data_IF_224032572231
#
_entry.id   IF_224032572231
#
_cell.length_a   1.000
_cell.length_b   1.000
_cell.length_c   1.000
_cell.angle_alpha   90.00
_cell.angle_beta   90.00
_cell.angle_gamma   90.00
#
_symmetry.space_group_name_H-M   'P 1'
#
loop_
_entity.id
_entity.type
_entity.pdbx_description
1 polymer ?
#
# COMPACT_ATOMS: atom_id res chain seq x y z
N UNK A 1 -31.47 -19.12 5.12
CA UNK A 1 -30.85 -18.14 4.62
C UNK A 1 -30.79 -17.25 5.52
N UNK A 2 -30.88 -15.98 6.32
CA UNK A 2 -30.90 -14.80 6.87
C UNK A 2 -30.50 -13.67 5.49
N UNK A 3 -31.46 -12.69 5.48
CA UNK A 3 -31.48 -11.76 4.15
C UNK A 3 -31.15 -11.04 5.20
N UNK A 4 -29.94 -10.98 5.25
CA UNK A 4 -29.13 -9.57 5.73
C UNK A 4 -28.06 -9.07 4.89
N UNK A 5 -28.24 -7.73 4.82
CA UNK A 5 -27.64 -6.87 4.15
C UNK A 5 -26.53 -6.17 4.58
N UNK A 6 -24.79 -6.83 4.05
CA UNK A 6 -23.61 -6.53 4.95
C UNK A 6 -23.25 -5.25 4.21
N UNK A 7 -22.79 -4.16 4.67
CA UNK A 7 -22.23 -3.22 4.73
C UNK A 7 -20.40 -2.96 5.16
N UNK A 8 -19.83 -3.31 4.37
CA UNK A 8 -18.36 -3.21 4.98
C UNK A 8 -17.96 -1.37 4.96
N UNK A 9 -17.07 -1.36 6.31
CA UNK A 9 -16.40 0.29 6.16
C UNK A 9 -15.57 0.31 7.24
N UNK A 10 -13.91 0.80 6.50
CA UNK A 10 -13.00 1.04 7.26
C UNK A 10 -12.42 2.27 7.70
N UNK A 11 -13.39 2.18 8.88
CA UNK A 11 -13.24 3.20 9.73
C UNK A 11 -11.55 3.84 9.99
N UNK A 12 -10.67 3.52 9.71
CA UNK A 12 -9.18 4.24 10.00
C UNK A 12 -8.69 5.25 8.62
N UNK A 13 -9.75 5.20 7.44
CA UNK A 13 -9.52 5.58 6.18
C UNK A 13 -8.10 4.33 5.52
N UNK A 14 -8.19 4.44 4.13
CA UNK A 14 -6.80 3.56 3.56
C UNK A 14 -6.18 4.82 3.05
N UNK A 15 -4.82 4.30 1.97
CA UNK A 15 -4.15 4.92 1.76
C UNK A 15 -5.00 6.41 0.90
N UNK A 16 -5.82 5.98 0.58
CA UNK A 16 -6.21 7.31 -0.29
C UNK A 16 -6.99 7.97 0.39
N UNK A 17 -7.40 8.31 1.29
CA UNK A 17 -7.85 8.95 2.54
C UNK A 17 -7.02 9.60 3.44
N UNK A 18 -5.45 9.31 3.02
CA UNK A 18 -4.34 9.60 3.56
C UNK A 18 -3.24 10.48 2.63
N UNK A 19 -3.92 10.81 1.17
CA UNK A 19 -3.12 11.19 0.29
C UNK A 19 -3.02 11.00 -0.82
N UNK A 20 -2.59 9.13 -0.46
CA UNK A 20 -1.90 7.95 -1.70
C UNK A 20 -2.19 8.13 -2.84
N UNK A 21 -3.19 8.82 -3.12
CA UNK A 21 -3.69 8.77 -4.58
C UNK A 21 -4.99 9.74 -5.14
N UNK A 22 -5.06 9.58 -6.17
CA UNK A 22 -6.85 10.17 -6.88
C UNK A 22 -7.87 8.98 -6.37
N UNK A 23 -8.60 9.55 -5.84
CA UNK A 23 -9.63 9.40 -5.30
C UNK A 23 -10.68 8.85 -5.92
N UNK A 24 -11.04 9.53 -7.16
CA UNK A 24 -11.73 8.98 -8.13
C UNK A 24 -11.35 7.73 -8.95
N UNK A 25 -10.05 7.64 -9.52
CA UNK A 25 -9.62 6.21 -9.64
C UNK A 25 -9.47 5.31 -8.42
N UNK A 26 -9.22 5.35 -7.24
CA UNK A 26 -9.13 4.46 -5.97
C UNK A 26 -10.99 3.96 -5.83
N UNK A 27 -11.96 5.46 -6.09
CA UNK A 27 -13.78 4.22 -6.23
C UNK A 27 -13.97 3.57 -7.45
N UNK A 28 -13.69 3.81 -8.46
CA UNK A 28 -13.63 3.10 -9.67
C UNK A 28 -12.64 1.49 -9.82
N UNK A 29 -11.39 1.49 -8.96
CA UNK A 29 -10.89 0.56 -8.57
C UNK A 29 -11.75 -0.91 -7.50
N UNK A 30 -12.88 -0.28 -7.19
CA UNK A 30 -13.17 -1.54 -6.01
C UNK A 30 -14.29 -2.18 -6.65
N UNK A 31 -13.90 -3.50 -6.43
CA UNK A 31 -14.53 -4.81 -6.45
C UNK A 31 -16.13 -4.33 -6.88
N UNK A 32 -16.07 -5.27 -8.27
CA UNK A 32 -17.51 -5.06 -8.58
C UNK A 32 -18.98 -5.31 -7.89
N UNK A 33 -19.84 -4.35 -7.73
CA UNK A 33 -20.74 -4.40 -6.94
C UNK A 33 -20.65 -4.06 -5.49
N UNK A 34 -19.76 -3.44 -4.77
CA UNK A 34 -19.48 -3.05 -3.49
C UNK A 34 -20.09 -1.28 -3.69
N UNK A 35 -20.08 -0.54 -4.66
CA UNK A 35 -20.67 0.98 -4.59
C UNK A 35 -21.86 0.74 -5.33
N UNK A 36 -23.05 0.84 -4.37
CA UNK A 36 -24.30 0.89 -4.70
C UNK A 36 -24.96 2.07 -4.48
N UNK A 37 -24.85 3.15 -4.93
CA UNK A 37 -24.94 4.27 -4.89
C UNK A 37 -24.61 5.56 -3.95
N UNK A 38 -23.62 4.77 -2.97
CA UNK A 38 -23.06 5.53 -2.02
C UNK A 38 -21.98 5.01 -1.60
N UNK A 39 -20.79 5.86 -1.19
CA UNK A 39 -19.28 5.57 -0.68
C UNK A 39 -19.42 6.16 0.84
N UNK A 40 -18.68 5.35 2.04
CA UNK A 40 -18.25 5.99 3.05
C UNK A 40 -16.77 6.19 2.96
N UNK A 41 -15.88 7.39 3.21
CA UNK A 41 -14.95 7.28 2.87
C UNK A 41 -14.18 8.14 4.51
N UNK A 42 -12.96 7.53 5.23
CA UNK A 42 -12.56 8.35 6.23
C UNK A 42 -11.22 9.16 5.70
N UNK A 43 -11.24 10.29 5.82
CA UNK A 43 -10.48 11.10 5.44
C UNK A 43 -9.44 11.84 6.35
N UNK A 44 -7.84 11.90 6.28
CA UNK A 44 -7.20 12.84 7.45
C UNK A 44 -7.37 13.98 7.43
N UNK A 45 -7.19 14.57 8.57
CA UNK A 45 -7.24 16.18 8.70
C UNK A 45 -6.76 17.02 7.51
N UNK A 46 -5.72 16.51 7.49
CA UNK A 46 -4.56 17.61 6.41
C UNK A 46 -5.10 17.19 4.95
N UNK A 47 -5.89 16.04 4.70
CA UNK A 47 -5.93 16.02 3.51
C UNK A 47 -7.34 16.70 3.38
N UNK A 48 -8.57 16.57 4.35
CA UNK A 48 -9.54 17.29 4.30
C UNK A 48 -8.91 18.70 4.15
N UNK A 49 -8.08 19.81 4.67
CA UNK A 49 -8.00 20.95 4.59
C UNK A 49 -6.88 21.02 3.11
N UNK A 50 -6.08 20.10 2.91
CA UNK A 50 -5.93 20.12 1.28
C UNK A 50 -6.85 20.38 -0.09
N UNK A 51 -7.75 19.12 0.38
CA UNK A 51 -8.99 19.07 -0.64
C UNK A 51 -10.64 20.22 -0.24
N UNK A 52 -10.67 20.69 0.47
CA UNK A 52 -11.57 21.33 1.15
C UNK A 52 -11.57 22.91 1.29
N UNK A 53 -10.72 23.23 1.42
CA UNK A 53 -9.95 24.47 2.30
C UNK A 53 -10.56 25.68 0.96
N UNK A 54 -10.46 25.22 0.13
CA UNK A 54 -10.86 26.41 -1.00
C UNK A 54 -11.76 26.20 -1.81
N UNK A 55 -12.89 26.77 -1.45
CA UNK A 55 -14.33 26.45 -2.24
C UNK A 55 -13.79 25.88 -3.94
N UNK A 56 -13.57 26.39 -4.69
CA UNK A 56 -13.34 25.56 -5.81
C UNK A 56 -12.54 24.70 -6.04
N UNK A 57 -11.61 24.20 -5.37
CA UNK A 57 -11.10 22.83 -4.77
C UNK A 57 -11.71 21.77 -4.69
N UNK A 58 -12.73 22.74 -3.61
CA UNK A 58 -13.43 21.38 -2.56
C UNK A 58 -14.82 20.81 -3.88
N UNK A 59 -15.31 22.27 -4.61
CA UNK A 59 -16.59 21.81 -5.59
C UNK A 59 -16.11 20.43 -6.60
N UNK A 60 -14.65 20.80 -7.23
CA UNK A 60 -14.12 19.71 -8.02
C UNK A 60 -13.45 18.61 -7.46
N UNK A 61 -13.43 18.23 -6.06
CA UNK A 61 -12.90 17.26 -5.33
C UNK A 61 -14.63 16.58 -5.12
N UNK A 62 -15.44 17.17 -4.99
CA UNK A 62 -17.05 16.77 -4.92
C UNK A 62 -17.42 15.65 -6.22
N UNK A 63 -16.96 16.62 -7.27
CA UNK A 63 -17.59 16.57 -8.42
C UNK A 63 -16.93 15.09 -8.71
N UNK A 64 -15.62 14.98 -9.08
CA UNK A 64 -14.80 13.78 -9.17
C UNK A 64 -15.50 12.33 -7.99
N UNK A 65 -15.92 12.73 -6.88
CA UNK A 65 -16.13 11.75 -5.98
C UNK A 65 -17.49 11.35 -6.65
N UNK A 66 -18.31 12.08 -7.10
CA UNK A 66 -19.92 11.94 -7.08
C UNK A 66 -19.97 11.50 -8.44
N UNK A 67 -19.14 11.53 -9.52
CA UNK A 67 -19.25 11.12 -10.74
C UNK A 67 -18.23 10.06 -10.63
N UNK A 68 -17.24 9.45 -9.45
CA UNK A 68 -17.06 8.14 -9.61
C UNK A 68 -18.06 7.24 -8.84
N UNK A 69 -18.57 7.85 -8.52
CA UNK A 69 -19.75 6.39 -7.62
C UNK A 69 -20.89 6.91 -8.66
N UNK A 70 -21.62 7.33 -9.01
CA UNK A 70 -21.92 6.99 -10.69
C UNK A 70 -22.25 6.25 -11.14
N UNK A 71 -20.86 6.65 -12.15
CA UNK A 71 -20.06 5.83 -12.65
C UNK A 71 -20.00 3.92 -12.74
N UNK A 72 -19.38 4.42 -11.16
CA UNK A 72 -18.94 2.76 -10.74
C UNK A 72 -20.58 1.80 -10.32
N UNK A 73 -21.74 2.71 -10.30
CA UNK A 73 -22.95 2.19 -10.19
C UNK A 73 -23.28 1.99 -10.92
N UNK A 74 -23.95 2.51 -12.19
CA UNK A 74 -24.49 2.72 -13.44
C UNK A 74 -24.10 2.04 -14.27
N UNK A 75 -22.50 2.24 -14.89
CA UNK A 75 -21.27 1.39 -15.44
C UNK A 75 -20.94 0.38 -15.38
N UNK A 76 -21.45 -0.48 -14.00
CA UNK A 76 -20.73 -1.46 -13.26
C UNK A 76 -21.41 -2.92 -14.09
N UNK A 77 -20.83 -3.84 -14.89
CA UNK A 77 -21.22 -4.73 -15.57
C UNK A 77 -21.44 -5.62 -14.52
N UNK A 78 -22.14 -6.76 -15.03
CA UNK A 78 -22.43 -8.10 -14.25
C UNK A 78 -20.94 -8.39 -13.60
N UNK A 79 -21.07 -9.16 -12.50
CA UNK A 79 -19.88 -9.72 -11.86
C UNK A 79 -19.88 -10.87 -12.35
N UNK A 80 -18.18 -11.60 -12.70
CA UNK A 80 -18.19 -12.90 -13.58
C UNK A 80 -18.65 -14.10 -12.54
N UNK A 81 -19.22 -14.98 -14.07
CA UNK A 81 -19.99 -16.16 -12.86
C UNK A 81 -19.04 -16.83 -12.21
N UNK A 82 -17.68 -16.41 -12.81
CA UNK A 82 -16.68 -18.02 -12.10
C UNK A 82 -14.81 -16.79 -11.86
N UNK A 83 -14.64 -16.90 -11.06
CA UNK A 83 -13.24 -16.27 -10.67
C UNK A 83 -12.41 -16.21 -12.25
N UNK A 84 -12.13 -14.96 -12.87
CA UNK A 84 -11.42 -15.10 -13.71
C UNK A 84 -10.32 -15.28 -13.57
N UNK A 85 -9.69 -15.39 -14.19
CA UNK A 85 -7.69 -15.65 -14.71
C UNK A 85 -7.23 -14.80 -13.86
N UNK A 86 -7.36 -13.54 -14.33
CA UNK A 86 -7.07 -12.08 -13.72
C UNK A 86 -7.48 -12.25 -11.82
N UNK A 87 -8.51 -12.54 -11.39
CA UNK A 87 -8.87 -12.37 -9.85
C UNK A 87 -7.42 -13.95 -9.56
N UNK A 88 -7.53 -14.86 -9.85
CA UNK A 88 -6.87 -16.25 -9.78
C UNK A 88 -5.09 -15.81 -9.68
N UNK A 89 -4.52 -15.25 -10.58
CA UNK A 89 -3.55 -14.50 -10.58
C UNK A 89 -3.17 -13.31 -9.63
N UNK A 90 -4.32 -12.76 -9.08
CA UNK A 90 -3.65 -11.56 -7.63
C UNK A 90 -3.81 -12.25 -6.85
N UNK A 91 -4.39 -13.46 -6.38
CA UNK A 91 -4.92 -14.52 -5.60
C UNK A 91 -3.19 -14.61 -4.90
N UNK A 92 -2.48 -15.25 -6.19
CA UNK A 92 -1.27 -15.78 -6.04
C UNK A 92 -0.17 -15.24 -5.91
N UNK A 93 -0.26 -14.09 -6.45
CA UNK A 93 0.54 -12.99 -6.24
C UNK A 93 0.74 -11.93 -4.81
N UNK A 94 -0.68 -11.87 -4.76
CA UNK A 94 -0.98 -11.63 -2.94
C UNK A 94 -0.38 -12.65 -1.90
N UNK A 95 -0.87 -14.07 -2.30
CA UNK A 95 -0.41 -15.37 -1.26
C UNK A 95 1.74 -15.21 -1.53
N UNK A 96 2.48 -15.13 -2.47
CA UNK A 96 3.93 -14.85 -2.60
C UNK A 96 4.15 -13.36 -2.03
N UNK A 97 3.58 -12.52 -2.22
CA UNK A 97 3.83 -11.47 -1.59
C UNK A 97 3.98 -11.23 0.10
N UNK A 98 2.55 -11.93 0.07
CA UNK A 98 2.22 -12.10 1.75
C UNK A 98 3.32 -13.19 2.34
N UNK A 99 3.73 -14.04 1.85
CA UNK A 99 5.02 -14.89 2.75
C UNK A 99 6.57 -14.23 2.62
N UNK A 100 6.51 -13.32 1.19
CA UNK A 100 8.02 -13.22 1.19
C UNK A 100 8.41 -11.59 2.62
N UNK A 101 6.88 -10.91 2.47
CA UNK A 101 6.78 -10.15 3.56
C UNK A 101 7.32 -10.43 4.89
N UNK A 102 6.20 -11.08 5.49
CA UNK A 102 6.17 -12.48 6.91
C UNK A 102 7.72 -12.94 6.86
N UNK A 103 8.10 -13.82 5.74
CA UNK A 103 9.67 -13.81 5.86
C UNK A 103 10.48 -12.78 6.66
N UNK A 104 10.69 -11.69 5.48
CA UNK A 104 11.79 -10.50 6.17
C UNK A 104 11.26 -9.53 6.83
N UNK A 105 9.73 -9.27 7.62
CA UNK A 105 9.97 -8.11 7.79
C UNK A 105 9.42 -8.85 9.70
N UNK A 106 8.45 -10.07 9.57
CA UNK A 106 8.24 -10.84 10.69
C UNK A 106 9.55 -11.25 11.41
N UNK A 107 9.41 -12.66 10.47
CA UNK A 107 10.39 -13.83 11.26
C UNK A 107 11.22 -13.26 11.37
N UNK A 108 12.42 -12.54 10.51
CA UNK A 108 13.98 -12.50 10.55
C UNK A 108 13.53 -11.56 12.15
N UNK A 109 14.53 -12.48 12.84
CA UNK A 109 14.65 -11.88 14.00
C UNK A 109 15.65 -10.03 14.60
N UNK A 110 16.61 -9.90 13.26
CA UNK A 110 17.23 -9.15 13.26
C UNK A 110 16.49 -7.45 12.51
N UNK A 111 15.44 -7.57 11.85
CA UNK A 111 14.54 -7.04 11.14
C UNK A 111 14.27 -5.62 12.12
N UNK A 112 13.55 -5.63 13.56
CA UNK A 112 13.55 -4.72 14.29
C UNK A 112 14.21 -3.86 14.58
N UNK A 113 15.65 -4.66 14.81
CA UNK A 113 16.85 -3.88 15.17
C UNK A 113 17.20 -2.76 13.86
N UNK A 114 17.30 -3.58 12.51
CA UNK A 114 17.78 -2.78 11.48
C UNK A 114 16.54 -1.66 11.10
N UNK A 115 15.17 -1.85 11.39
CA UNK A 115 13.93 -0.47 11.36
C UNK A 115 14.63 0.21 12.36
N UNK A 116 14.90 0.10 13.37
CA UNK A 116 15.10 0.72 14.08
C UNK A 116 16.40 1.84 14.15
N UNK A 117 17.61 1.37 13.45
CA UNK A 117 18.83 2.17 13.70
C UNK A 117 18.73 2.63 11.39
N UNK A 118 18.22 1.71 10.97
CA UNK A 118 18.04 2.54 9.46
C UNK A 118 17.24 3.54 9.10
N UNK A 119 16.17 3.25 10.39
CA UNK A 119 15.30 4.71 9.68
C UNK A 119 15.21 5.79 11.20
N UNK A 120 14.63 6.81 11.29
CA UNK A 120 14.42 7.48 11.91
C UNK A 120 13.15 7.73 12.71
N UNK A 121 12.98 6.11 13.63
CA UNK A 121 11.62 6.23 13.90
C UNK A 121 11.38 6.44 15.48
N UNK A 122 12.64 6.56 15.89
CA UNK A 122 13.06 7.59 17.29
C UNK A 122 12.32 9.29 17.08
N UNK A 123 13.27 10.16 16.50
CA UNK A 123 12.59 11.36 16.10
C UNK A 123 11.62 11.28 15.84
N UNK A 124 10.77 10.38 15.11
CA UNK A 124 9.60 10.32 14.43
C UNK A 124 8.74 10.36 15.29
N UNK A 125 8.59 9.46 16.34
CA UNK A 125 7.99 8.86 17.57
C UNK A 125 7.51 10.34 18.92
N UNK A 126 8.85 10.82 18.59
CA UNK A 126 8.53 11.93 19.63
C UNK A 126 7.80 13.48 18.96
N UNK A 127 7.70 13.17 17.27
CA UNK A 127 6.97 14.55 16.70
C UNK A 127 5.59 13.78 17.25
N UNK A 128 4.79 14.80 17.35
CA UNK A 128 3.16 14.39 17.51
C UNK A 128 2.73 14.33 16.31
N UNK A 129 2.68 13.97 15.70
CA UNK A 129 2.42 12.88 13.94
C UNK A 129 1.10 12.55 14.36
N UNK A 130 -0.25 13.31 14.49
CA UNK A 130 -1.35 12.50 14.71
C UNK A 130 -1.74 12.81 15.88
N UNK A 131 -3.06 12.26 16.37
CA UNK A 131 -3.46 12.96 17.67
C UNK A 131 -3.54 11.51 18.14
N UNK A 132 -2.65 10.34 18.47
CA UNK A 132 -1.88 9.26 19.14
C UNK A 132 -0.67 8.79 19.39
N UNK A 133 -0.20 8.05 20.27
CA UNK A 133 1.60 7.87 20.24
C UNK A 133 1.66 6.98 19.48
N UNK A 134 3.16 6.79 18.89
CA UNK A 134 3.19 6.30 17.96
C UNK A 134 3.14 4.76 18.14
N UNK A 135 3.34 4.18 19.19
CA UNK A 135 3.19 2.72 19.63
C UNK A 135 2.01 2.71 20.15
N UNK A 136 1.31 0.83 20.18
CA UNK A 136 -0.04 1.06 21.24
C UNK A 136 0.07 0.05 22.31
N UNK A 137 1.65 -0.23 22.51
CA UNK A 137 1.94 -0.43 23.64
C UNK A 137 3.81 0.14 23.66
N UNK A 138 4.41 -0.29 24.77
CA UNK A 138 6.20 0.04 25.55
C UNK A 138 6.61 -1.31 24.77
N UNK A 139 6.12 -2.28 23.89
CA UNK A 139 7.08 -2.96 23.30
C UNK A 139 7.52 -2.50 22.05
N UNK A 140 8.82 -3.38 21.59
CA UNK A 140 9.46 -2.77 20.78
C UNK A 140 9.01 -3.99 19.00
N UNK A 141 7.58 -4.26 19.27
CA UNK A 141 7.25 -4.98 18.33
C UNK A 141 6.88 -4.11 16.81
N UNK A 142 7.03 -4.84 15.39
CA UNK A 142 6.32 -3.97 14.71
C UNK A 142 4.96 -3.64 14.82
N UNK A 143 3.90 -5.03 15.18
CA UNK A 143 2.49 -4.99 15.22
C UNK A 143 2.23 -4.03 16.15
N UNK A 144 3.19 -3.76 17.12
CA UNK A 144 2.57 -2.40 18.11
C UNK A 144 2.65 -1.00 17.69
N UNK A 145 2.89 -1.19 16.78
CA UNK A 145 3.83 0.37 15.70
C UNK A 145 2.48 0.64 15.01
N UNK A 146 1.96 1.97 14.88
CA UNK A 146 0.92 2.77 14.58
C UNK A 146 1.04 2.70 12.62
N UNK A 147 0.36 3.01 11.72
CA UNK A 147 1.09 2.91 10.60
C UNK A 147 1.34 4.31 10.16
N UNK A 148 0.81 5.60 10.59
CA UNK A 148 1.60 6.77 10.44
C UNK A 148 3.45 6.58 10.58
N UNK A 149 3.62 6.55 11.67
CA UNK A 149 5.36 6.46 12.18
C UNK A 149 5.81 5.18 11.64
N UNK A 150 4.98 3.77 10.97
CA UNK A 150 5.63 2.40 10.09
C UNK A 150 5.83 3.28 8.83
N UNK A 151 4.97 3.86 8.42
CA UNK A 151 5.09 4.34 6.76
C UNK A 151 5.85 5.80 6.94
N UNK A 152 5.90 6.18 7.37
CA UNK A 152 6.61 7.77 7.55
C UNK A 152 8.24 7.58 8.00
N UNK A 153 8.74 6.99 8.59
CA UNK A 153 9.96 6.47 9.04
C UNK A 153 11.23 5.76 8.02
N UNK A 154 9.89 4.83 6.79
CA UNK A 154 10.79 4.26 5.82
C UNK A 154 10.71 5.51 4.72
N UNK A 155 9.54 6.70 4.34
CA UNK A 155 9.69 7.87 3.96
C UNK A 155 11.33 9.30 3.79
N UNK A 156 11.01 9.15 5.02
CA UNK A 156 12.80 9.82 5.86
C UNK A 156 13.60 9.12 5.54
N UNK A 157 13.83 7.74 5.29
CA UNK A 157 15.09 6.99 4.89
C UNK A 157 14.84 6.95 3.04
N UNK A 158 14.11 7.62 2.70
CA UNK A 158 13.99 7.05 1.13
C UNK A 158 13.73 5.52 0.66
N UNK A 159 13.37 4.91 1.94
CA UNK A 159 13.56 3.37 1.26
C UNK A 159 11.58 2.65 0.77
N UNK A 160 11.03 3.67 1.49
CA UNK A 160 9.31 3.92 1.42
C UNK A 160 8.82 2.24 1.21
N UNK A 161 10.16 1.14 1.77
CA UNK A 161 9.49 -0.66 2.12
C UNK A 161 8.02 -0.66 1.89
N UNK A 162 7.07 -0.28 2.71
CA UNK A 162 5.89 -0.55 2.56
C UNK A 162 5.06 -0.28 1.54
N UNK A 163 5.68 0.16 0.82
CA UNK A 163 4.99 0.59 -0.32
C UNK A 163 5.20 -0.05 -1.46
N UNK A 164 5.70 -0.82 -1.90
CA UNK A 164 6.23 -1.90 -3.06
C UNK A 164 6.71 -2.74 -2.84
N UNK A 165 7.62 -3.56 -1.41
CA UNK A 165 8.13 -4.70 -0.60
C UNK A 165 6.83 -5.45 -0.65
N UNK A 166 7.01 -6.80 -1.02
CA UNK A 166 8.43 -7.43 -1.67
C UNK A 166 7.56 -7.60 -3.41
N UNK A 167 6.64 -7.03 -4.37
CA UNK A 167 6.00 -6.97 -5.47
C UNK A 167 7.01 -7.72 -6.78
N UNK A 168 8.07 -7.25 -6.93
CA UNK A 168 9.01 -7.89 -7.80
C UNK A 168 8.99 -9.29 -7.38
N UNK A 169 9.46 -9.95 -6.43
CA UNK A 169 9.55 -11.55 -5.81
C UNK A 169 8.31 -11.94 -6.26
N UNK A 170 7.40 -11.07 -6.11
CA UNK A 170 5.66 -11.89 -6.26
C UNK A 170 5.84 -12.40 -7.60
N UNK A 171 6.09 -11.41 -8.76
CA UNK A 171 5.71 -11.40 -9.89
C UNK A 171 7.06 -12.21 -10.99
N UNK A 172 8.05 -12.30 -10.26
CA UNK A 172 9.01 -13.31 -10.79
C UNK A 172 8.87 -14.13 -10.58
N UNK A 173 7.75 -14.88 -9.36
CA UNK A 173 7.76 -16.09 -8.96
C UNK A 173 6.53 -16.55 -9.78
N UNK A 174 5.44 -15.63 -9.96
CA UNK A 174 4.49 -16.09 -11.23
C UNK A 174 4.91 -16.19 -12.41
N UNK A 175 5.54 -15.61 -12.63
CA UNK A 175 5.68 -15.47 -13.97
C UNK A 175 6.92 -16.73 -14.26
N UNK A 176 7.12 -17.29 -13.85
CA UNK A 176 8.49 -18.28 -13.54
C UNK A 176 7.84 -19.93 -13.55
N UNK A 177 6.34 -19.63 -12.60
CA UNK A 177 5.45 -21.08 -12.79
C UNK A 177 4.53 -20.71 -13.95
N UNK A 178 4.40 -19.57 -15.01
CA UNK A 178 3.12 -19.47 -15.91
C UNK A 178 3.87 -18.89 -16.81
N UNK A 179 3.83 -20.10 -18.14
CA UNK A 179 4.60 -19.66 -19.38
C UNK A 179 4.24 -18.66 -19.63
N UNK A 180 2.69 -18.18 -19.52
CA UNK A 180 2.20 -16.74 -20.06
C UNK A 180 1.90 -15.89 -19.14
N UNK A 181 2.61 -15.98 -18.13
CA UNK A 181 2.82 -15.04 -16.94
C UNK A 181 2.77 -13.69 -16.81
N UNK A 182 3.29 -12.80 -17.82
CA UNK A 182 4.25 -11.58 -18.17
C UNK A 182 2.93 -11.37 -19.05
N UNK A 183 2.47 -12.13 -20.15
CA UNK A 183 1.30 -11.33 -20.92
C UNK A 183 -0.33 -11.83 -20.27
N UNK A 184 -0.66 -12.27 -19.14
CA UNK A 184 -1.67 -12.23 -18.01
C UNK A 184 -1.30 -10.89 -17.21
N UNK A 185 -0.38 -10.78 -16.59
CA UNK A 185 -0.13 -9.21 -16.05
C UNK A 185 -0.21 -8.33 -17.02
N UNK A 186 0.30 -8.52 -17.79
CA UNK A 186 -0.31 -7.21 -18.88
C UNK A 186 -1.57 -7.03 -19.33
N UNK A 187 -2.30 -7.86 -19.33
CA UNK A 187 -3.72 -8.15 -19.45
C UNK A 187 -4.32 -7.85 -18.30
N UNK A 188 -3.92 -7.82 -17.23
CA UNK A 188 -4.64 -7.39 -15.69
C UNK A 188 -4.34 -5.61 -15.31
N UNK A 189 -3.14 -5.59 -16.14
CA UNK A 189 -2.71 -3.88 -15.87
C UNK A 189 -3.72 -3.35 -16.45
N UNK A 190 -3.83 -3.63 -18.48
CA UNK A 190 -4.79 -2.60 -18.67
C UNK A 190 -6.28 -2.78 -18.46
N UNK A 191 -7.02 -4.13 -17.77
CA UNK A 191 -8.16 -4.50 -18.13
C UNK A 191 -9.06 -5.04 -17.03
N UNK A 192 -7.81 -4.71 -15.45
CA UNK A 192 -8.38 -4.77 -14.30
C UNK A 192 -7.74 -3.24 -13.40
N UNK A 193 -9.10 -2.17 -13.22
CA UNK A 193 -8.23 -1.33 -12.73
C UNK A 193 -8.02 -1.32 -11.22
N UNK A 194 -8.09 -2.07 -10.41
CA UNK A 194 -7.80 -2.54 -9.23
C UNK A 194 -5.87 -2.68 -9.53
N UNK A 195 -5.84 -3.58 -10.05
CA UNK A 195 -4.35 -3.83 -10.18
C UNK A 195 -3.64 -2.68 -11.37
N UNK A 196 -4.21 -2.23 -11.99
CA UNK A 196 -3.52 -0.90 -12.51
C UNK A 196 -3.31 -0.22 -11.58
N UNK A 197 -4.45 0.58 -10.86
CA UNK A 197 -3.95 1.34 -9.36
C UNK A 197 -2.81 0.94 -8.76
N UNK A 198 -3.15 -0.25 -8.37
CA UNK A 198 -1.96 -0.94 -7.52
C UNK A 198 -0.57 -0.80 -8.08
N UNK A 199 -0.28 -0.82 -9.11
CA UNK A 199 1.04 -0.90 -10.20
C UNK A 199 1.63 0.12 -10.07
N UNK A 200 0.48 1.22 -10.67
CA UNK A 200 1.24 2.90 -10.53
C UNK A 200 1.15 3.61 -8.86
N UNK A 201 0.97 2.79 -8.25
CA UNK A 201 1.10 3.26 -6.71
C UNK A 201 2.59 2.80 -6.40
N UNK A 202 2.91 1.63 -6.53
CA UNK A 202 4.27 0.75 -6.57
C UNK A 202 4.73 1.76 -7.32
N UNK A 203 4.85 1.77 -8.48
CA UNK A 203 5.99 2.68 -9.25
C UNK A 203 5.78 4.22 -8.95
N UNK A 204 5.25 5.07 -8.68
CA UNK A 204 4.68 6.46 -7.99
C UNK A 204 6.48 6.36 -6.81
N UNK A 205 6.05 4.87 -5.81
CA UNK A 205 7.00 4.63 -4.54
C UNK A 205 8.26 4.05 -5.19
N UNK A 206 8.46 3.47 -6.44
CA UNK A 206 9.73 3.37 -6.37
C UNK A 206 10.29 4.68 -7.06
N UNK A 207 9.93 5.44 -7.92
CA UNK A 207 10.30 6.71 -8.31
C UNK A 207 10.87 7.76 -7.19
N UNK A 208 9.77 7.61 -5.83
CA UNK A 208 10.58 8.38 -5.14
C UNK A 208 11.47 7.81 -3.91
N UNK A 209 12.00 6.63 -3.83
CA UNK A 209 13.12 5.91 -3.35
C UNK A 209 14.59 6.42 -3.75
N UNK A 210 15.56 6.39 -2.94
CA UNK A 210 16.90 6.37 -3.45
C UNK A 210 17.46 5.22 -2.41
N UNK A 211 17.83 4.37 -3.15
CA UNK A 211 18.69 3.04 -2.49
C UNK A 211 20.59 3.82 -1.98
N UNK A 212 20.80 4.72 -2.19
CA UNK A 212 21.77 5.62 -2.26
C UNK A 212 21.92 6.23 -0.29
N UNK A 213 20.68 6.79 -0.32
CA UNK A 213 20.31 7.10 1.02
C UNK A 213 19.91 5.93 1.37
N UNK A 214 19.29 5.05 1.27
CA UNK A 214 18.71 4.04 1.99
C UNK A 214 20.34 3.06 2.90
N UNK A 215 20.78 3.07 1.38
CA UNK A 215 22.34 2.51 2.68
C UNK A 215 23.26 3.12 2.99
N UNK A 216 22.99 4.67 2.87
CA UNK A 216 23.85 4.98 4.27
C UNK A 216 23.14 4.93 5.01
N UNK A 217 21.84 5.26 5.38
CA UNK A 217 20.74 4.49 6.94
C UNK A 217 20.97 3.11 7.01
N UNK A 218 21.06 2.30 6.73
CA UNK A 218 21.64 0.77 6.81
C UNK A 218 22.80 0.36 7.49
N UNK A 219 23.40 1.60 6.73
CA UNK A 219 25.22 1.61 7.63
C UNK A 219 25.16 2.38 8.71
N UNK A 220 24.29 2.71 9.80
CA UNK A 220 23.66 2.83 10.71
C UNK A 220 23.61 1.91 12.05
N UNK A 221 23.44 0.77 11.34
CA UNK A 221 22.92 -0.27 11.54
C UNK A 221 23.86 -1.00 12.53
N UNK A 222 23.73 -1.80 13.82
CA UNK A 222 24.82 -2.36 14.42
C UNK A 222 23.79 -3.76 14.85
N UNK A 223 25.03 -4.65 14.69
CA UNK A 223 26.33 -4.83 14.23
C UNK A 223 26.46 -4.33 12.47
N UNK A 224 27.35 -4.33 11.82
CA UNK A 224 26.87 -3.84 9.91
C UNK A 224 27.06 -4.91 9.10
N UNK A 225 26.83 -6.13 9.74
CA UNK A 225 26.67 -7.59 9.61
C UNK A 225 25.34 -7.55 8.97
N UNK A 226 24.46 -7.16 9.93
CA UNK A 226 22.98 -7.34 9.48
C UNK A 226 22.26 -6.18 8.72
N UNK A 227 22.80 -4.86 9.16
CA UNK A 227 22.26 -3.58 7.64
C UNK A 227 22.61 -4.15 6.77
N UNK A 228 23.80 -4.17 6.04
CA UNK A 228 24.49 -5.13 4.90
C UNK A 228 23.32 -6.01 4.53
N UNK A 229 23.14 -7.31 5.30
CA UNK A 229 21.99 -8.20 4.86
C UNK A 229 20.94 -8.48 4.52
N UNK A 230 20.14 -7.15 5.39
CA UNK A 230 18.98 -6.59 5.14
C UNK A 230 18.87 -5.61 4.59
N UNK A 231 19.77 -4.90 4.12
CA UNK A 231 19.52 -4.08 2.97
C UNK A 231 20.08 -4.83 1.73
N UNK A 232 20.98 -5.60 1.53
CA UNK A 232 20.71 -6.27 0.06
C UNK A 232 19.66 -6.93 -0.08
N UNK A 233 18.56 -7.71 0.86
CA UNK A 233 17.27 -8.51 0.51
C UNK A 233 16.71 -7.11 -0.22
N UNK A 234 16.80 -6.11 0.47
CA UNK A 234 15.71 -4.84 0.06
C UNK A 234 16.04 -4.63 -1.43
N UNK A 235 17.47 -4.04 -1.85
CA UNK A 235 17.97 -3.41 -2.77
C UNK A 235 17.91 -4.67 -4.09
N UNK A 236 17.95 -5.88 -3.93
CA UNK A 236 17.49 -7.29 -5.01
C UNK A 236 15.98 -7.23 -5.26
N UNK A 237 15.42 -6.78 -4.42
CA UNK A 237 13.82 -6.46 -4.54
C UNK A 237 12.94 -5.20 -5.28
N UNK A 238 13.95 -4.02 -5.33
CA UNK A 238 14.05 -2.96 -5.45
C UNK A 238 14.62 -3.15 -7.00
N UNK A 239 15.32 -4.24 -7.58
CA UNK A 239 15.97 -4.17 -8.71
C UNK A 239 15.30 -5.39 -9.75
N UNK A 240 14.10 -6.20 -8.84
CA UNK A 240 13.68 -7.30 -9.29
C UNK A 240 12.14 -6.88 -9.78
#
# INVERSE_FOLDING_TARGET
AHHVRLQLFHGRGGTIGRGGGPLHQAIMAQPHGTIDGRIKITEQGEVVAAKYANPMMAVRNLELTLSAVVESTLLAGQPPAKLSPMEAAMEELSRDAHACYRQTVYDDPDFVRYFEHATPIEAVSEFRIGSRPARRSRSRRIEDLRAIPWVFSWIQSRTLLPSWFPFGTAVSRFTARHRQGAALLQACYHQFPWFHVMVDFIQMSLGMADLRIAKAYAGLVQPPSVGRRIFSTIAKEYEA
#
